data_IF_131790405667
#
_entry.id   IF_131790405667
#
_cell.length_a   1.000
_cell.length_b   1.000
_cell.length_c   1.000
_cell.angle_alpha   90.00
_cell.angle_beta   90.00
_cell.angle_gamma   90.00
#
_symmetry.space_group_name_H-M   'P 1'
#
loop_
_entity.id
_entity.type
_entity.pdbx_description
1 polymer ?
#
# COMPACT_ATOMS: atom_id res chain seq x y z
N UNK A 1 -43.37 -41.15 0.70
CA UNK A 1 -43.42 -40.50 0.03
C UNK A 1 -42.15 -39.10 0.21
N UNK A 2 -42.09 -38.86 1.53
CA UNK A 2 -41.38 -37.97 1.76
C UNK A 2 -39.65 -37.44 1.94
N UNK A 3 -38.91 -39.05 1.83
CA UNK A 3 -37.75 -38.98 1.42
C UNK A 3 -37.16 -38.71 0.15
N UNK A 4 -38.04 -38.90 -0.72
CA UNK A 4 -37.61 -38.85 -2.37
C UNK A 4 -37.12 -37.61 -2.62
N UNK A 5 -38.37 -36.59 -2.05
CA UNK A 5 -38.28 -34.96 -1.87
C UNK A 5 -36.84 -34.60 -1.57
N UNK A 6 -36.58 -34.61 -0.26
CA UNK A 6 -35.35 -34.38 0.07
C UNK A 6 -33.77 -35.02 -0.22
N UNK A 7 -34.02 -36.06 -1.18
CA UNK A 7 -32.86 -36.52 -1.65
C UNK A 7 -32.67 -35.29 -3.50
N UNK A 8 -33.53 -35.22 -3.81
CA UNK A 8 -33.66 -34.16 -4.61
C UNK A 8 -33.37 -32.50 -4.35
N UNK A 9 -33.73 -32.10 -3.44
CA UNK A 9 -33.09 -30.86 -2.80
C UNK A 9 -32.05 -30.92 -2.14
N UNK A 10 -31.35 -32.03 -1.58
CA UNK A 10 -29.65 -31.97 -1.59
C UNK A 10 -29.16 -31.71 -2.94
N UNK A 11 -29.73 -33.04 -4.15
CA UNK A 11 -28.96 -33.07 -5.08
C UNK A 11 -28.70 -31.91 -6.27
N UNK A 12 -30.02 -31.00 -5.51
CA UNK A 12 -30.20 -29.31 -6.46
C UNK A 12 -28.89 -28.42 -5.67
N UNK A 13 -28.92 -28.77 -3.95
CA UNK A 13 -28.12 -28.11 -3.52
C UNK A 13 -26.71 -27.86 -3.61
N UNK A 14 -26.23 -29.40 -4.02
CA UNK A 14 -24.76 -30.05 -4.17
C UNK A 14 -24.32 -29.52 -5.75
N UNK A 15 -25.67 -29.20 -6.81
CA UNK A 15 -25.53 -28.40 -8.37
C UNK A 15 -25.28 -27.36 -7.99
N UNK A 16 -25.92 -26.49 -6.96
CA UNK A 16 -25.88 -25.00 -7.34
C UNK A 16 -25.02 -24.43 -6.98
N UNK A 17 -23.66 -25.20 -6.04
CA UNK A 17 -22.79 -25.16 -5.56
C UNK A 17 -21.46 -25.60 -6.09
N UNK A 18 -21.86 -26.10 -7.99
CA UNK A 18 -20.44 -26.28 -8.85
C UNK A 18 -20.44 -25.35 -9.91
N UNK A 19 -21.39 -24.08 -9.48
CA UNK A 19 -21.22 -22.96 -10.78
C UNK A 19 -20.09 -21.48 -10.38
N UNK A 20 -19.65 -21.95 -9.31
CA UNK A 20 -18.52 -21.00 -8.99
C UNK A 20 -18.14 -21.15 -9.77
N UNK A 21 -17.41 -20.79 -11.30
CA UNK A 21 -16.40 -20.87 -11.62
C UNK A 21 -15.54 -20.28 -11.57
N UNK A 22 -14.37 -20.37 -10.69
CA UNK A 22 -13.42 -20.02 -10.98
C UNK A 22 -12.84 -19.05 -12.01
N UNK A 23 -13.25 -17.19 -11.90
CA UNK A 23 -12.86 -16.63 -12.83
C UNK A 23 -11.24 -16.60 -13.49
N UNK A 24 -11.04 -16.76 -14.40
CA UNK A 24 -9.92 -17.02 -14.86
C UNK A 24 -8.88 -16.38 -14.37
N UNK A 25 -8.53 -16.92 -12.93
CA UNK A 25 -7.71 -15.73 -12.47
C UNK A 25 -6.07 -16.10 -12.89
N UNK A 26 -5.60 -16.96 -13.88
CA UNK A 26 -4.53 -17.23 -14.61
C UNK A 26 -4.38 -15.58 -15.79
N UNK A 27 -5.27 -15.36 -16.24
CA UNK A 27 -5.14 -13.98 -17.07
C UNK A 27 -5.20 -12.90 -16.66
N UNK A 28 -5.70 -12.64 -15.56
CA UNK A 28 -5.63 -11.41 -14.71
C UNK A 28 -4.20 -11.21 -13.73
N UNK A 29 -3.95 -12.26 -13.52
CA UNK A 29 -2.67 -12.56 -12.83
C UNK A 29 -1.45 -12.38 -13.61
N UNK A 30 -1.77 -12.54 -14.93
CA UNK A 30 -0.22 -12.50 -15.75
C UNK A 30 -0.66 -10.75 -16.25
N UNK A 31 -1.39 -10.01 -16.26
CA UNK A 31 -1.89 -9.05 -16.73
C UNK A 31 -1.04 -8.00 -15.60
N UNK A 32 -1.27 -8.59 -14.21
CA UNK A 32 -0.98 -7.45 -12.97
C UNK A 32 0.95 -8.03 -12.76
N UNK A 33 1.20 -9.11 -13.37
CA UNK A 33 2.58 -8.82 -13.33
C UNK A 33 3.09 -8.30 -14.20
N UNK A 34 3.11 -8.55 -15.68
CA UNK A 34 3.24 -7.46 -16.21
C UNK A 34 3.28 -6.15 -16.09
N UNK A 35 2.13 -5.47 -15.38
CA UNK A 35 2.12 -4.11 -14.75
C UNK A 35 3.35 -3.77 -13.59
N UNK A 36 3.51 -4.73 -12.97
CA UNK A 36 4.31 -4.65 -12.19
C UNK A 36 5.81 -4.84 -12.60
N UNK A 37 6.31 -5.34 -13.14
CA UNK A 37 6.96 -5.61 -14.40
C UNK A 37 7.70 -4.04 -15.11
N UNK A 38 6.43 -3.65 -15.30
CA UNK A 38 6.55 -2.14 -15.83
C UNK A 38 7.07 -1.22 -15.29
N UNK A 39 6.45 -1.23 -14.03
CA UNK A 39 6.57 -0.41 -12.78
C UNK A 39 8.26 -0.51 -12.46
N UNK A 40 8.30 -1.73 -11.93
CA UNK A 40 9.92 -1.67 -11.71
C UNK A 40 10.78 -1.53 -12.83
N UNK A 41 10.91 -1.89 -13.88
CA UNK A 41 11.54 -1.60 -14.82
C UNK A 41 11.65 0.24 -15.43
N UNK A 42 10.71 1.19 -14.80
CA UNK A 42 10.62 2.31 -14.76
C UNK A 42 11.29 3.02 -13.70
N UNK A 43 11.39 2.27 -12.58
CA UNK A 43 11.34 3.33 -11.09
C UNK A 43 13.06 2.68 -10.81
N UNK A 44 13.14 1.58 -11.08
CA UNK A 44 14.75 0.81 -10.80
C UNK A 44 16.08 1.95 -10.69
N UNK A 45 15.87 2.16 -12.14
CA UNK A 45 17.28 3.29 -12.74
C UNK A 45 16.81 4.78 -12.22
N UNK A 46 15.55 4.99 -12.33
CA UNK A 46 14.92 6.39 -12.32
C UNK A 46 14.63 6.90 -10.70
N UNK A 47 15.14 5.95 -9.29
CA UNK A 47 14.86 6.65 -7.86
C UNK A 47 15.62 8.30 -7.75
N UNK A 48 16.30 8.33 -8.39
CA UNK A 48 17.08 9.98 -8.49
C UNK A 48 16.19 10.99 -8.76
N UNK A 49 15.95 10.83 -9.77
CA UNK A 49 14.90 11.94 -10.80
C UNK A 49 13.07 11.88 -9.78
N UNK A 50 13.03 10.70 -9.48
CA UNK A 50 11.60 10.54 -9.13
C UNK A 50 11.60 11.72 -7.67
N UNK A 51 10.27 12.05 -7.58
CA UNK A 51 9.74 13.10 -6.65
C UNK A 51 9.36 12.48 -5.36
N UNK A 52 9.83 12.81 -3.83
CA UNK A 52 9.59 11.99 -2.81
C UNK A 52 8.14 11.54 -3.03
N UNK A 53 6.80 11.87 -3.18
CA UNK A 53 5.66 10.84 -3.38
C UNK A 53 5.81 9.70 -4.37
N UNK A 54 6.72 9.84 -5.38
CA UNK A 54 6.86 8.89 -6.71
C UNK A 54 7.83 7.74 -6.07
N UNK A 55 8.43 8.47 -4.58
CA UNK A 55 9.51 7.47 -4.42
C UNK A 55 8.83 6.29 -3.40
N UNK A 56 7.86 7.18 -2.90
CA UNK A 56 7.05 6.36 -1.42
C UNK A 56 6.25 5.53 -1.63
N UNK A 57 5.84 5.84 -3.65
CA UNK A 57 4.36 4.49 -3.92
C UNK A 57 5.07 3.48 -4.61
N UNK A 58 6.69 4.05 -4.71
CA UNK A 58 7.60 2.87 -5.34
C UNK A 58 8.24 1.96 -4.50
N UNK A 59 8.49 2.42 -3.12
CA UNK A 59 8.78 1.33 -2.75
C UNK A 59 7.40 0.40 -1.81
N UNK A 60 6.20 1.15 -1.57
CA UNK A 60 5.32 0.39 -1.51
C UNK A 60 4.53 -0.71 -1.95
N UNK A 61 4.98 -0.08 -4.16
CA UNK A 61 4.46 -0.87 -5.11
C UNK A 61 5.15 -1.58 -5.11
N UNK A 62 6.25 -2.14 -5.63
CA UNK A 62 7.30 -3.04 -6.17
C UNK A 62 8.86 -2.78 -5.29
N UNK A 63 8.85 -2.65 -4.43
CA UNK A 63 9.91 -2.34 -3.21
C UNK A 63 11.07 -1.40 -3.62
N UNK A 64 11.07 -0.36 -4.61
CA UNK A 64 11.94 0.33 -5.41
C UNK A 64 12.23 1.37 -4.22
N UNK A 65 13.43 2.28 -4.55
CA UNK A 65 13.82 3.64 -4.08
C UNK A 65 14.22 3.81 -2.60
N UNK A 66 14.15 2.94 -1.83
CA UNK A 66 14.30 2.80 -0.47
C UNK A 66 15.00 4.00 -0.37
N UNK A 67 16.32 3.62 -0.60
CA UNK A 67 17.84 4.47 -0.25
C UNK A 67 17.35 6.01 -0.61
N UNK A 68 17.16 5.97 -1.52
CA UNK A 68 16.58 7.12 -2.24
C UNK A 68 15.75 7.80 -1.58
N UNK A 69 14.62 7.42 -0.92
CA UNK A 69 13.84 7.70 0.32
C UNK A 69 14.22 8.56 1.39
N UNK A 70 14.96 7.62 1.73
CA UNK A 70 16.13 8.01 3.06
C UNK A 70 16.68 9.17 2.60
N UNK A 71 17.19 9.34 1.66
CA UNK A 71 17.93 10.47 1.66
C UNK A 71 17.61 11.60 1.19
N UNK A 72 16.06 11.26 0.71
CA UNK A 72 15.42 12.21 0.50
C UNK A 72 14.54 13.09 1.98
N UNK A 73 15.10 12.69 2.97
CA UNK A 73 14.62 13.59 4.11
C UNK A 73 15.11 14.49 4.92
N UNK A 74 14.64 15.34 5.69
CA UNK A 74 15.29 16.43 6.45
C UNK A 74 16.30 15.22 7.80
N UNK A 75 17.23 16.11 8.20
CA UNK A 75 18.15 15.95 9.72
C UNK A 75 17.99 14.27 9.95
N UNK A 76 18.72 13.70 8.57
CA UNK A 76 18.75 12.19 8.80
C UNK A 76 17.24 11.28 9.43
N UNK A 77 16.50 11.41 8.11
CA UNK A 77 15.03 10.72 8.60
C UNK A 77 13.88 11.44 9.59
N UNK A 78 13.98 12.03 10.07
CA UNK A 78 13.35 13.75 10.52
C UNK A 78 11.96 13.99 10.22
N UNK A 79 11.85 14.41 8.67
CA UNK A 79 10.49 14.41 7.76
C UNK A 79 10.89 14.29 6.22
N UNK A 80 9.71 14.61 5.36
CA UNK A 80 9.78 14.23 4.55
C UNK A 80 9.04 15.66 4.15
N UNK A 81 9.72 15.97 2.39
CA UNK A 81 10.92 16.31 1.74
C UNK A 81 11.66 17.16 2.89
N UNK A 82 13.08 16.92 2.26
CA UNK A 82 14.30 17.85 2.88
C UNK A 82 14.05 18.99 2.82
N UNK A 83 13.50 19.48 1.62
CA UNK A 83 13.27 20.72 1.38
C UNK A 83 12.21 21.32 2.10
N UNK A 84 11.01 20.93 2.08
CA UNK A 84 10.11 21.42 2.94
C UNK A 84 8.85 20.54 3.95
N UNK A 85 9.45 20.15 5.06
CA UNK A 85 8.59 18.99 5.79
C UNK A 85 7.28 18.94 5.42
N UNK A 86 6.41 17.97 5.29
CA UNK A 86 5.37 18.21 5.30
C UNK A 86 4.23 16.60 5.96
N UNK A 87 3.52 17.30 7.16
CA UNK A 87 2.98 15.93 7.82
C UNK A 87 2.22 14.90 7.28
N UNK A 88 1.47 15.42 5.90
CA UNK A 88 1.34 14.37 4.70
C UNK A 88 1.86 13.21 4.03
N UNK A 89 3.46 14.01 3.65
CA UNK A 89 4.25 13.39 3.47
C UNK A 89 5.37 12.56 4.13
N UNK A 90 5.36 12.87 5.15
CA UNK A 90 5.81 12.53 6.54
C UNK A 90 5.42 10.77 6.63
N UNK A 91 4.03 10.96 6.93
CA UNK A 91 3.27 10.29 7.39
C UNK A 91 3.27 9.08 6.12
N UNK A 92 2.99 9.42 5.28
CA UNK A 92 3.33 8.28 3.47
C UNK A 92 4.84 7.54 3.89
N UNK A 93 5.71 8.32 3.90
CA UNK A 93 6.95 8.04 4.15
C UNK A 93 7.49 6.85 5.39
N UNK A 94 6.65 7.26 6.74
CA UNK A 94 6.88 6.78 7.71
C UNK A 94 6.10 5.02 7.43
N UNK A 95 5.00 4.99 6.55
CA UNK A 95 4.01 3.87 6.39
C UNK A 95 5.18 2.85 5.27
N UNK A 96 5.65 3.83 4.15
CA UNK A 96 6.24 3.07 3.39
C UNK A 96 7.61 2.51 4.12
N UNK A 97 8.35 3.02 4.77
CA UNK A 97 9.76 2.59 5.32
C UNK A 97 9.10 1.46 6.52
N UNK A 98 7.92 1.39 7.14
CA UNK A 98 7.72 0.64 8.19
C UNK A 98 7.72 -0.54 7.33
N UNK A 99 6.92 -0.36 6.59
CA UNK A 99 6.87 -1.72 5.79
C UNK A 99 7.74 -2.67 5.21
N UNK A 100 8.97 -2.15 5.13
CA UNK A 100 9.96 -2.51 4.65
C UNK A 100 11.25 -2.83 5.79
N UNK A 101 10.46 -2.54 7.26
CA UNK A 101 11.04 -2.77 8.76
C UNK A 101 12.26 -1.82 8.95
N UNK A 102 12.50 -0.55 8.25
CA UNK A 102 13.22 0.79 8.35
C UNK A 102 12.89 1.58 9.73
N UNK A 103 13.74 1.76 10.22
CA UNK A 103 13.47 2.23 11.77
C UNK A 103 12.77 3.97 11.48
N UNK A 104 11.81 4.36 11.86
CA UNK A 104 11.06 5.69 11.89
C UNK A 104 11.01 6.37 12.55
N UNK A 105 11.58 6.30 13.79
CA UNK A 105 11.00 6.07 15.12
C UNK A 105 11.59 8.19 15.64
N UNK A 106 12.56 8.38 14.84
CA UNK A 106 12.80 10.11 14.19
C UNK A 106 11.26 11.14 13.83
N UNK A 107 10.99 10.48 12.84
CA UNK A 107 9.79 10.54 12.05
C UNK A 107 8.53 10.77 12.89
N UNK A 108 8.13 9.60 13.58
CA UNK A 108 7.01 9.75 14.28
C UNK A 108 7.13 10.62 15.36
N UNK A 109 8.25 10.64 16.12
CA UNK A 109 8.46 12.06 17.15
C UNK A 109 8.33 13.13 16.66
N UNK A 110 9.20 13.40 15.00
CA UNK A 110 8.28 15.18 14.90
C UNK A 110 6.68 14.85 14.58
N UNK A 111 6.05 13.98 14.06
CA UNK A 111 4.83 14.07 13.53
C UNK A 111 4.19 14.37 14.97
N UNK A 112 4.51 13.22 16.02
CA UNK A 112 4.01 13.71 17.54
C UNK A 112 3.54 15.22 17.88
N UNK A 113 5.05 15.94 17.72
CA UNK A 113 5.58 17.34 18.18
C UNK A 113 4.65 18.01 16.91
N UNK A 114 4.29 17.73 15.80
CA UNK A 114 3.47 18.92 15.12
C UNK A 114 1.40 18.31 15.35
N UNK A 115 1.10 17.43 16.27
CA UNK A 115 -0.29 17.13 16.83
C UNK A 115 -0.83 18.26 17.55
N UNK A 116 -1.09 19.64 17.55
CA UNK A 116 -1.59 20.77 18.34
C UNK A 116 -2.98 20.13 18.65
N UNK A 117 -3.47 19.70 19.18
CA UNK A 117 -4.62 19.69 19.86
C UNK A 117 -5.27 20.69 19.39
N UNK A 118 -6.67 20.87 18.40
CA UNK A 118 -7.40 22.04 18.24
C UNK A 118 -7.87 22.57 19.56
N UNK A 119 -7.84 23.62 19.98
CA UNK A 119 -7.93 24.02 21.48
C UNK A 119 -9.87 24.59 21.52
N UNK A 120 -10.43 24.11 20.38
CA UNK A 120 -11.75 23.98 20.42
C UNK A 120 -12.19 23.11 19.06
N UNK A 121 -12.70 22.21 19.73
CA UNK A 121 -13.60 21.12 18.44
C UNK A 121 -15.26 21.94 18.29
N UNK A 122 -15.37 23.31 18.20
CA UNK A 122 -17.04 23.32 18.36
C UNK A 122 -17.72 22.29 17.06
N UNK A 123 -18.64 21.39 16.99
CA UNK A 123 -19.52 20.71 16.30
C UNK A 123 -21.02 21.73 16.22
N UNK A 124 -20.65 21.82 14.74
CA UNK A 124 -22.00 22.32 14.30
C UNK A 124 -23.37 21.97 13.66
#
# INVERSE_FOLDING_TARGET
MKKRGLVFLFLFLVFSFSFISALDNSTEQTKIDKAYQCLTNKTSDKCSTLSTEEKIFSLLAVNECQSKLISASSNSQECWPSSSCSIKTTAQAILALNDKGAGTQKAQDWLNSKNTTPAQLVWY
#
